data_IF_228055878458
#
_entry.id   IF_228055878458
#
_cell.length_a   1.000
_cell.length_b   1.000
_cell.length_c   1.000
_cell.angle_alpha   90.00
_cell.angle_beta   90.00
_cell.angle_gamma   90.00
#
_symmetry.space_group_name_H-M   'P 1'
#
loop_
_entity.id
_entity.type
_entity.pdbx_description
1 polymer ?
#
# COMPACT_ATOMS: atom_id res chain seq x y z
N UNK A 1 -18.35 -3.02 19.08
CA UNK A 1 -16.84 -2.20 18.57
C UNK A 1 -16.90 -1.51 17.46
N UNK A 2 -16.34 -0.49 18.07
CA UNK A 2 -16.61 0.61 16.93
C UNK A 2 -15.63 0.56 15.46
N UNK A 3 -15.98 0.45 14.28
CA UNK A 3 -15.23 0.48 13.30
C UNK A 3 -14.55 1.73 12.57
N UNK A 4 -13.91 1.53 12.39
CA UNK A 4 -12.73 2.55 12.29
C UNK A 4 -12.78 2.81 10.91
N UNK A 5 -12.89 4.31 10.53
CA UNK A 5 -13.22 4.64 9.14
C UNK A 5 -11.59 4.54 8.64
N UNK A 6 -11.52 4.04 7.81
CA UNK A 6 -10.43 3.26 6.43
C UNK A 6 -9.80 5.79 5.52
N UNK A 7 -9.05 5.21 5.57
CA UNK A 7 -7.98 6.68 5.13
C UNK A 7 -6.95 6.30 4.38
N UNK A 8 -6.70 6.91 3.01
CA UNK A 8 -5.64 6.67 2.62
C UNK A 8 -4.22 6.92 3.22
N UNK A 9 -3.49 5.73 3.06
CA UNK A 9 -2.33 6.23 4.05
C UNK A 9 -2.54 5.40 5.32
N UNK A 10 -3.31 4.94 5.45
CA UNK A 10 -3.40 3.78 6.54
C UNK A 10 -2.89 2.59 6.33
N UNK A 11 -2.36 1.62 7.31
CA UNK A 11 -1.67 0.17 7.00
C UNK A 11 -2.62 -0.24 7.83
N UNK A 12 -3.12 -1.78 7.22
CA UNK A 12 -3.83 -3.06 8.31
C UNK A 12 -2.86 -3.87 8.18
N UNK A 13 -2.87 -4.95 8.96
CA UNK A 13 -3.47 -6.37 9.01
C UNK A 13 -4.25 -6.89 7.77
N UNK A 14 -3.98 -7.34 6.65
CA UNK A 14 -4.59 -8.21 5.88
C UNK A 14 -4.22 -9.62 5.60
N UNK A 15 -5.69 -10.14 5.16
CA UNK A 15 -5.35 -11.93 4.86
C UNK A 15 -5.76 -12.08 2.77
N UNK A 16 -4.23 -11.81 2.39
CA UNK A 16 -3.88 -11.69 1.06
C UNK A 16 -4.36 -13.12 0.17
N UNK A 17 -4.50 -14.48 1.13
CA UNK A 17 -4.51 -15.25 0.75
C UNK A 17 -5.98 -15.51 -0.15
N UNK A 18 -6.41 -16.38 -1.63
CA UNK A 18 -4.81 -17.34 -2.22
C UNK A 18 -4.62 -16.60 -3.03
N UNK A 19 -3.17 -16.45 -3.50
CA UNK A 19 -2.45 -16.01 -4.40
C UNK A 19 -1.66 -16.93 -5.19
N UNK A 20 -1.20 -16.95 -6.11
CA UNK A 20 -0.28 -17.62 -6.98
C UNK A 20 1.54 -16.79 -7.36
N UNK A 21 2.35 -18.29 -7.52
CA UNK A 21 3.37 -17.89 -7.88
C UNK A 21 4.30 -16.68 -6.37
N UNK A 22 4.64 -15.49 -7.42
CA UNK A 22 5.59 -14.86 -6.54
C UNK A 22 4.51 -13.36 -5.88
N UNK A 23 3.67 -13.42 -6.15
CA UNK A 23 3.00 -12.49 -5.50
C UNK A 23 2.47 -12.90 -3.86
N UNK A 24 2.77 -11.38 -3.15
CA UNK A 24 2.60 -11.32 -1.92
C UNK A 24 0.97 -12.16 -1.79
N UNK A 25 1.92 -13.23 -0.35
CA UNK A 25 0.22 -13.58 0.55
C UNK A 25 0.23 -13.83 2.01
N UNK A 26 -0.50 -14.60 2.35
CA UNK A 26 -1.29 -14.62 3.80
C UNK A 26 -1.35 -13.66 4.43
N UNK A 27 -1.29 -13.37 5.68
CA UNK A 27 -2.00 -12.25 6.37
C UNK A 27 -0.59 -11.18 6.97
N UNK A 28 -0.39 -10.17 6.08
CA UNK A 28 0.74 -8.91 6.26
C UNK A 28 0.21 -7.89 6.13
N UNK A 29 0.90 -6.88 6.72
CA UNK A 29 0.58 -5.73 6.28
C UNK A 29 0.32 -4.98 4.96
N UNK A 30 -0.16 -4.20 5.04
CA UNK A 30 -0.79 -3.71 3.58
C UNK A 30 -0.89 -2.07 3.85
N UNK A 31 -0.92 -1.35 2.95
CA UNK A 31 -0.92 0.18 2.77
C UNK A 31 -2.02 0.78 2.25
N UNK A 32 -3.52 1.31 2.39
CA UNK A 32 -4.48 1.59 1.91
C UNK A 32 -3.85 3.29 0.79
N UNK A 33 -4.11 2.49 -0.77
CA UNK A 33 -3.92 3.72 -1.44
C UNK A 33 -4.88 3.90 -2.29
N UNK A 34 -6.10 3.80 -2.55
CA UNK A 34 -7.67 4.31 -2.72
C UNK A 34 -7.49 5.28 -1.86
N UNK A 35 -8.19 6.16 -3.01
CA UNK A 35 -8.55 7.54 -2.36
C UNK A 35 -10.06 7.60 -1.64
N UNK A 36 -10.28 8.43 -1.26
CA UNK A 36 -10.85 8.94 0.47
C UNK A 36 -12.63 8.56 -0.23
N UNK A 37 -12.31 8.78 -1.28
CA UNK A 37 -14.26 8.48 -1.91
C UNK A 37 -14.37 7.19 -1.70
N UNK A 38 -13.69 6.56 -2.66
CA UNK A 38 -13.72 5.15 -2.87
C UNK A 38 -13.56 4.25 -1.01
N UNK A 39 -12.53 4.99 -0.53
CA UNK A 39 -12.27 4.06 1.10
C UNK A 39 -13.83 4.22 1.25
N UNK A 40 -14.86 5.36 1.30
CA UNK A 40 -16.07 5.56 2.39
C UNK A 40 -17.14 4.91 1.87
N UNK A 41 -17.13 4.69 0.11
CA UNK A 41 -18.38 4.41 -0.49
C UNK A 41 -18.48 2.74 -1.31
N UNK A 42 -17.18 2.18 -1.31
CA UNK A 42 -16.93 1.14 -2.13
C UNK A 42 -16.57 0.22 -1.51
N UNK A 43 -16.97 -1.27 -1.55
CA UNK A 43 -17.07 -2.75 -0.62
C UNK A 43 -15.70 -2.60 -0.76
N UNK A 44 -14.63 -2.65 -1.67
CA UNK A 44 -13.43 -2.93 -1.61
C UNK A 44 -12.54 -1.80 -1.59
N UNK A 45 -11.58 -2.10 -1.31
CA UNK A 45 -10.14 -1.43 -1.27
C UNK A 45 -8.86 -1.69 -1.70
N UNK A 46 -8.13 -0.53 -2.51
CA UNK A 46 -6.86 -0.82 -3.06
C UNK A 46 -6.16 -0.49 -1.99
N UNK A 47 -5.42 -1.44 -1.88
CA UNK A 47 -3.67 -1.66 -1.05
C UNK A 47 -2.52 -1.97 -2.08
N UNK A 48 -1.57 -1.85 -1.45
CA UNK A 48 0.15 -2.20 -1.33
C UNK A 48 0.60 -2.99 -0.57
N UNK A 49 1.03 -4.17 -1.20
CA UNK A 49 1.66 -5.38 0.44
C UNK A 49 2.92 -4.88 0.64
N UNK A 50 3.19 -4.98 2.07
CA UNK A 50 4.17 -4.50 2.63
C UNK A 50 4.86 -5.97 3.15
N UNK A 51 6.13 -5.68 2.99
CA UNK A 51 7.17 -6.88 3.53
C UNK A 51 8.01 -6.66 4.03
N UNK A 52 9.15 -7.42 5.11
CA UNK A 52 9.82 -7.18 6.02
C UNK A 52 10.79 -7.39 5.23
N UNK A 53 11.12 -8.57 4.10
CA UNK A 53 12.11 -8.84 3.62
C UNK A 53 12.13 -9.03 1.68
N UNK A 54 11.82 -7.78 1.40
CA UNK A 54 12.49 -7.70 -0.12
C UNK A 54 13.50 -8.53 -0.61
N UNK A 55 13.34 -9.35 -1.32
CA UNK A 55 14.26 -10.13 -2.38
C UNK A 55 15.14 -9.31 -3.21
N UNK A 56 14.82 -8.06 -3.73
CA UNK A 56 15.16 -6.91 -4.77
C UNK A 56 14.72 -5.95 -4.19
N UNK A 57 15.61 -5.25 -4.47
CA UNK A 57 15.43 -3.73 -4.11
C UNK A 57 14.67 -2.99 -5.76
N UNK A 58 13.94 -2.62 -5.94
CA UNK A 58 13.18 -1.97 -7.36
C UNK A 58 13.05 -0.50 -7.08
N UNK A 59 12.69 0.59 -7.94
CA UNK A 59 12.40 1.63 -7.43
C UNK A 59 10.73 1.77 -7.01
N UNK A 60 9.99 0.70 -7.33
CA UNK A 60 8.60 0.87 -6.62
C UNK A 60 8.59 0.57 -5.30
N UNK A 61 9.90 0.29 -4.82
CA UNK A 61 9.97 0.10 -3.36
C UNK A 61 10.01 1.24 -2.48
N UNK A 62 9.15 1.37 -1.12
CA UNK A 62 9.17 2.63 -0.46
C UNK A 62 9.65 1.96 0.69
N UNK A 63 10.67 2.32 1.60
CA UNK A 63 11.06 1.80 2.80
C UNK A 63 10.50 2.47 4.09
N UNK A 64 10.33 1.72 4.96
CA UNK A 64 9.38 2.47 6.22
C UNK A 64 10.24 2.11 7.51
N UNK A 65 11.02 2.78 7.69
CA UNK A 65 11.93 2.57 8.99
C UNK A 65 11.41 2.65 10.50
N UNK A 66 11.41 1.79 11.34
CA UNK A 66 11.54 1.91 12.52
C UNK A 66 9.75 2.38 12.92
N UNK A 67 8.91 2.00 12.21
CA UNK A 67 7.67 1.77 12.25
C UNK A 67 7.23 0.97 13.44
N UNK A 68 6.24 1.57 14.49
CA UNK A 68 5.41 0.39 15.62
C UNK A 68 4.90 0.12 15.08
N UNK A 69 4.51 -1.25 15.15
CA UNK A 69 3.57 -2.09 14.58
C UNK A 69 3.85 -3.21 13.90
N UNK A 70 5.17 -2.31 12.62
CA UNK A 70 5.65 -3.08 11.90
C UNK A 70 7.32 -4.13 12.25
N UNK A 71 7.60 -5.09 10.95
CA UNK A 71 8.77 -5.37 11.50
C UNK A 71 10.14 -4.39 10.83
N UNK A 72 10.86 -4.23 11.58
CA UNK A 72 11.93 -3.37 11.04
C UNK A 72 12.18 -3.54 10.03
N UNK A 73 12.73 -2.26 9.34
CA UNK A 73 12.97 -2.65 7.27
C UNK A 73 11.96 -2.83 6.65
N UNK A 74 10.73 -2.49 7.30
CA UNK A 74 9.77 -3.12 6.57
C UNK A 74 9.91 -2.30 5.43
N UNK A 75 9.33 -2.72 3.99
CA UNK A 75 8.82 -2.24 2.68
C UNK A 75 7.26 -1.86 1.93
N UNK A 76 7.09 -0.92 1.53
CA UNK A 76 5.93 -1.30 0.74
C UNK A 76 6.46 -1.19 -0.78
N UNK A 77 5.82 -2.19 -1.50
CA UNK A 77 5.89 -2.94 -2.68
C UNK A 77 4.39 -2.65 -3.90
N UNK A 78 4.99 -1.46 -4.08
CA UNK A 78 3.68 -0.93 -5.22
C UNK A 78 3.97 -1.61 -6.37
N UNK A 79 4.32 -2.75 -6.87
CA UNK A 79 4.98 -3.35 -7.91
C UNK A 79 3.90 -4.57 -7.44
N UNK A 80 2.86 -4.36 -6.03
CA UNK A 80 1.73 -5.24 -5.46
C UNK A 80 1.14 -4.79 -4.85
N UNK A 81 0.65 -4.09 -5.87
CA UNK A 81 -0.87 -2.98 -5.68
C UNK A 81 -1.82 -4.52 -6.14
N UNK A 82 -2.74 -4.26 -5.36
CA UNK A 82 -4.46 -5.46 -5.49
C UNK A 82 -5.62 -4.81 -4.73
N UNK A 83 -6.72 -4.81 -5.29
CA UNK A 83 -7.82 -5.08 -4.86
C UNK A 83 -8.75 -6.02 -3.65
N UNK A 84 -8.62 -5.34 -2.92
CA UNK A 84 -9.49 -6.66 -1.69
C UNK A 84 -10.86 -6.23 -1.42
N UNK A 85 -11.40 -7.48 -1.20
CA UNK A 85 -12.68 -6.68 -0.27
C UNK A 85 -12.45 -6.13 1.26
N UNK A 86 -12.94 -5.64 1.34
CA UNK A 86 -12.89 -4.78 3.28
C UNK A 86 -13.09 -5.38 4.07
N UNK A 87 -13.53 -6.74 3.79
CA UNK A 87 -13.51 -8.07 5.04
C UNK A 87 -12.28 -8.36 4.97
N UNK A 88 -11.07 -8.87 4.58
CA UNK A 88 -10.31 -8.78 4.42
C UNK A 88 -9.41 -7.87 5.26
N UNK A 89 -9.50 -6.34 5.56
CA UNK A 89 -8.69 -6.25 6.74
C UNK A 89 -9.40 -6.58 8.10
N UNK A 90 -7.72 -6.42 8.89
CA UNK A 90 -7.48 -7.33 10.13
C UNK A 90 -7.19 -5.90 11.03
N UNK A 91 -5.98 -5.96 12.09
CA UNK A 91 -5.88 -4.94 12.60
C UNK A 91 -5.34 -3.67 12.15
N UNK A 92 -5.57 -2.27 12.82
CA UNK A 92 -4.99 -1.54 12.06
C UNK A 92 -3.65 -1.02 13.04
N UNK A 93 -2.63 -1.09 12.06
CA UNK A 93 -1.57 -0.55 12.45
C UNK A 93 -1.02 1.18 12.68
N UNK A 94 -1.49 2.08 11.62
CA UNK A 94 -0.81 2.90 11.81
C UNK A 94 -1.37 4.32 10.53
N UNK A 95 -1.16 5.30 10.34
CA UNK A 95 -0.76 6.04 9.35
C UNK A 95 0.31 6.67 8.72
N UNK A 96 0.79 6.64 7.10
CA UNK A 96 1.27 7.14 6.79
C UNK A 96 1.41 8.61 6.75
N UNK A 97 2.75 9.67 7.50
CA UNK A 97 2.76 10.69 6.94
C UNK A 97 3.03 11.35 5.87
N UNK A 98 2.41 12.60 5.45
CA UNK A 98 2.64 13.22 3.92
C UNK A 98 3.99 12.86 3.21
N UNK A 99 4.97 12.96 3.99
CA UNK A 99 6.15 12.83 3.31
C UNK A 99 6.74 11.20 3.04
N UNK A 100 5.86 10.42 3.54
CA UNK A 100 5.90 9.07 3.02
C UNK A 100 5.18 8.73 1.91
N UNK A 101 4.06 9.41 1.62
CA UNK A 101 3.01 9.38 1.10
C UNK A 101 3.31 9.66 -0.25
N UNK A 102 4.15 10.93 -0.13
CA UNK A 102 4.88 11.57 -1.20
C UNK A 102 5.73 10.39 -2.06
N UNK A 103 6.24 10.18 -1.09
CA UNK A 103 7.20 8.83 -1.74
C UNK A 103 6.34 7.65 -2.53
N UNK A 104 5.29 7.39 -1.90
CA UNK A 104 4.58 6.24 -1.68
C UNK A 104 3.94 6.44 -3.35
N UNK A 105 3.33 7.94 -3.92
CA UNK A 105 2.60 7.92 -4.85
C UNK A 105 3.45 8.38 -6.12
N UNK A 106 5.07 8.56 -5.93
CA UNK A 106 5.53 8.73 -7.04
C UNK A 106 6.50 7.18 -7.29
N UNK A 107 6.34 6.29 -6.24
CA UNK A 107 6.83 4.85 -6.78
C UNK A 107 5.69 3.88 -7.38
N UNK A 108 4.28 4.52 -6.88
CA UNK A 108 3.09 4.00 -7.79
C UNK A 108 2.83 4.70 -8.99
N UNK A 109 3.39 6.19 -8.87
CA UNK A 109 3.61 6.20 -11.05
C UNK A 109 4.17 5.84 -11.81
N UNK A 110 5.68 5.21 -10.94
CA UNK A 110 6.50 4.55 -11.53
C UNK A 110 5.82 3.48 -12.03
N UNK A 111 5.61 2.41 -10.60
CA UNK A 111 4.97 1.05 -11.14
C UNK A 111 4.09 1.65 -11.95
N UNK A 112 3.13 2.02 -12.12
CA UNK A 112 1.91 1.57 -13.27
C UNK A 112 2.02 2.57 -14.27
N UNK A 113 3.39 3.34 -14.60
CA UNK A 113 3.33 4.14 -16.02
C UNK A 113 2.74 5.60 -15.76
N UNK A 114 1.89 5.57 -14.92
CA UNK A 114 1.07 6.90 -14.92
C UNK A 114 1.85 8.42 -14.72
N UNK A 115 2.19 8.95 -15.55
CA UNK A 115 2.94 10.21 -15.48
C UNK A 115 2.01 11.37 -15.23
N UNK A 116 2.86 12.61 -15.11
CA UNK A 116 2.17 13.79 -14.45
C UNK A 116 2.52 14.61 -15.65
N UNK A 117 1.48 14.62 -16.29
CA UNK A 117 1.28 15.88 -17.75
C UNK A 117 1.99 17.21 -17.13
N UNK A 118 1.91 17.60 -16.55
CA UNK A 118 2.61 19.09 -15.99
C UNK A 118 4.16 18.43 -15.81
N UNK A 119 4.47 17.49 -16.45
CA UNK A 119 5.98 17.88 -16.23
C UNK A 119 6.37 17.00 -18.09
N UNK A 120 5.63 17.23 -18.69
CA UNK A 120 5.55 16.50 -19.95
C UNK A 120 5.90 17.58 -20.77
N UNK A 121 7.45 17.86 -21.23
CA UNK A 121 7.82 18.61 -21.96
C UNK A 121 7.43 18.65 -23.12
N UNK A 122 6.14 18.52 -23.98
CA UNK A 122 6.07 17.74 -25.12
C UNK A 122 7.22 18.62 -26.02
N UNK A 123 7.17 17.93 -27.18
CA UNK A 123 8.65 18.59 -28.04
C UNK A 123 7.61 19.19 -28.75
#
# INVERSE_FOLDING_TARGET
>A
MEEREIRRGDIYYADLSPVVGSEQGGVRPVLVIQNNTGNAYSPTVIVAAVTSQPKTKLPTHVILRDRKGLEKNSVVLLEQVRTIDKSRLREYVGILDKQQMFKVDKALRTSTGAVSYTHLTLP
#
